data_IF_250914073460
#
_entry.id   IF_250914073460
#
_cell.length_a   1.000
_cell.length_b   1.000
_cell.length_c   1.000
_cell.angle_alpha   90.00
_cell.angle_beta   90.00
_cell.angle_gamma   90.00
#
_symmetry.space_group_name_H-M   'P 1'
#
loop_
_entity.id
_entity.type
_entity.pdbx_description
1 polymer ?
#
# COMPACT_ATOMS: atom_id res chain seq x y z
N UNK A 1 3.62 2.08 27.05
CA UNK A 1 2.32 2.62 26.39
C UNK A 1 2.99 2.02 24.72
N UNK A 2 2.72 0.76 24.17
CA UNK A 2 3.07 1.04 22.77
C UNK A 2 2.78 1.63 21.43
N UNK A 3 3.51 2.34 21.18
CA UNK A 3 2.97 3.52 20.14
C UNK A 3 2.01 2.77 19.38
N UNK A 4 1.11 3.33 18.72
CA UNK A 4 -0.09 2.93 17.70
C UNK A 4 1.08 2.24 16.39
N UNK A 5 1.76 2.95 16.17
CA UNK A 5 2.50 2.54 14.88
C UNK A 5 3.79 1.05 15.06
N UNK A 6 4.15 0.89 16.50
CA UNK A 6 4.56 -0.75 16.49
C UNK A 6 3.59 -1.44 16.07
N UNK A 7 2.87 -1.61 16.61
CA UNK A 7 1.57 -2.85 16.34
C UNK A 7 1.20 -2.70 15.00
N UNK A 8 1.32 -1.59 14.38
CA UNK A 8 0.82 -1.38 12.97
C UNK A 8 1.93 -2.23 12.02
N UNK A 9 3.25 -1.80 12.37
CA UNK A 9 4.39 -2.75 11.74
C UNK A 9 4.45 -4.27 11.96
N UNK A 10 4.16 -4.65 13.53
CA UNK A 10 4.33 -6.06 13.30
C UNK A 10 2.67 -6.60 12.58
N UNK A 11 1.89 -6.22 12.63
CA UNK A 11 0.30 -6.63 11.96
C UNK A 11 0.61 -6.78 10.34
N UNK A 12 0.85 -5.80 10.08
CA UNK A 12 1.41 -5.21 8.29
C UNK A 12 2.64 -5.36 7.72
N UNK A 13 3.82 -5.22 8.24
CA UNK A 13 4.98 -5.54 7.75
C UNK A 13 5.13 -6.68 6.68
N UNK A 14 4.80 -7.99 7.24
CA UNK A 14 5.21 -9.13 6.15
C UNK A 14 4.17 -8.82 4.87
N UNK A 15 3.06 -8.84 5.58
CA UNK A 15 2.05 -9.14 4.41
C UNK A 15 1.90 -7.91 3.12
N UNK A 16 1.92 -6.61 3.78
CA UNK A 16 2.46 -5.84 2.73
C UNK A 16 3.58 -5.51 1.97
N UNK A 17 4.51 -6.04 2.59
CA UNK A 17 6.05 -6.30 2.05
C UNK A 17 5.98 -7.48 0.84
N UNK A 18 4.82 -8.80 1.04
CA UNK A 18 4.62 -9.23 0.20
C UNK A 18 3.86 -9.06 -0.63
N UNK A 19 2.63 -8.05 -0.78
CA UNK A 19 1.91 -8.03 -1.68
C UNK A 19 2.57 -6.80 -2.37
N UNK A 20 3.36 -5.98 -1.87
CA UNK A 20 3.87 -5.50 -2.85
C UNK A 20 5.06 -5.99 -4.22
N UNK A 21 5.93 -6.77 -2.91
CA UNK A 21 6.65 -7.86 -3.80
C UNK A 21 6.13 -8.55 -5.15
N UNK A 22 5.09 -9.19 -5.44
CA UNK A 22 4.22 -9.80 -5.87
C UNK A 22 3.76 -8.97 -7.16
N UNK A 23 3.99 -7.77 -6.78
CA UNK A 23 3.61 -6.44 -8.24
C UNK A 23 5.18 -5.86 -8.45
N UNK A 24 5.56 -5.41 -7.72
CA UNK A 24 7.09 -4.93 -7.88
C UNK A 24 8.40 -6.01 -7.43
N UNK A 25 9.03 -5.98 -8.66
CA UNK A 25 10.05 -6.85 -9.02
C UNK A 25 11.25 -6.65 -8.32
N UNK A 26 11.50 -4.92 -8.01
CA UNK A 26 12.55 -4.54 -7.73
C UNK A 26 12.69 -4.66 -6.16
N UNK A 27 13.54 -4.83 -5.35
CA UNK A 27 13.20 -5.34 -3.68
C UNK A 27 13.84 -3.79 -3.16
N UNK A 28 14.53 -3.02 -4.11
CA UNK A 28 14.77 -1.39 -3.06
C UNK A 28 13.57 -0.73 -3.43
N UNK A 29 12.77 -0.83 -4.82
CA UNK A 29 11.74 -0.16 -4.84
C UNK A 29 10.02 -0.54 -4.15
N UNK A 30 10.48 -1.93 -3.93
CA UNK A 30 9.81 -2.33 -3.21
C UNK A 30 9.44 -2.27 -1.39
N UNK A 31 11.14 -2.11 -1.28
CA UNK A 31 11.08 -1.35 0.62
C UNK A 31 10.66 -0.39 0.45
N UNK A 32 11.16 1.14 -0.66
CA UNK A 32 10.89 2.21 -0.90
C UNK A 32 9.22 2.54 -0.11
N UNK A 33 8.30 1.52 -1.09
CA UNK A 33 7.08 1.93 -1.21
C UNK A 33 6.51 1.20 0.66
N UNK A 34 7.41 0.31 0.77
CA UNK A 34 6.49 -0.39 2.23
C UNK A 34 6.98 0.80 2.91
N UNK A 35 7.86 1.77 3.32
CA UNK A 35 8.46 2.53 3.66
C UNK A 35 7.35 3.91 3.65
N UNK A 36 7.09 4.38 2.19
CA UNK A 36 6.04 5.22 2.08
C UNK A 36 4.33 4.58 2.70
N UNK A 37 4.00 3.31 2.79
CA UNK A 37 2.73 2.90 3.23
C UNK A 37 3.44 2.98 4.88
N UNK A 38 4.12 2.60 5.53
CA UNK A 38 4.09 3.41 6.73
C UNK A 38 4.35 4.56 7.79
N UNK A 39 4.70 5.15 6.77
CA UNK A 39 4.98 7.15 6.96
C UNK A 39 3.76 7.43 7.09
N UNK A 40 2.76 7.16 6.14
CA UNK A 40 1.57 7.36 5.72
C UNK A 40 0.37 6.76 7.16
N UNK A 41 0.40 5.57 7.19
CA UNK A 41 -0.01 5.16 8.82
C UNK A 41 0.60 5.68 9.82
N UNK A 42 1.61 6.12 10.28
CA UNK A 42 2.07 6.77 11.44
C UNK A 42 1.35 8.22 11.55
N UNK A 43 1.25 8.66 10.37
CA UNK A 43 0.49 9.89 10.50
C UNK A 43 -1.02 10.11 10.28
N UNK A 44 -1.62 8.62 10.17
CA UNK A 44 -2.96 8.98 10.16
C UNK A 44 -3.45 7.82 11.54
N UNK A 45 -2.37 7.37 11.94
CA UNK A 45 -2.86 6.76 12.90
C UNK A 45 -3.24 7.51 14.74
N UNK A 46 -2.78 8.83 14.14
CA UNK A 46 -2.95 10.13 15.36
C UNK A 46 -4.72 10.06 15.18
N UNK A 47 -5.06 9.85 14.25
CA UNK A 47 -6.87 10.04 13.95
C UNK A 47 -8.06 9.37 13.75
N UNK A 48 -7.04 8.01 14.01
CA UNK A 48 -8.15 6.79 14.04
C UNK A 48 -8.12 6.25 15.25
N UNK A 49 -9.47 6.23 15.28
CA UNK A 49 -9.88 5.17 17.07
C UNK A 49 -10.75 3.57 15.87
N UNK A 50 -10.71 2.92 15.10
CA UNK A 50 -11.40 1.77 14.16
C UNK A 50 -10.69 1.26 13.51
N UNK A 51 -10.20 -0.36 13.56
CA UNK A 51 -9.10 -0.82 13.64
C UNK A 51 -9.49 -1.54 12.26
N UNK A 52 -10.55 -1.71 12.21
CA UNK A 52 -11.38 -2.53 10.84
C UNK A 52 -10.85 -1.63 9.50
N UNK A 53 -11.43 -0.31 9.91
CA UNK A 53 -11.22 0.44 8.39
C UNK A 53 -9.92 0.89 8.41
N UNK A 54 -8.99 0.80 9.34
CA UNK A 54 -7.56 0.94 8.93
C UNK A 54 -6.99 0.29 8.42
N UNK A 55 -7.24 -1.25 8.31
CA UNK A 55 -6.57 -2.55 7.47
C UNK A 55 -7.09 -2.12 5.92
N UNK A 56 -8.38 -1.65 5.68
CA UNK A 56 -8.81 -1.80 4.12
C UNK A 56 -8.04 -0.26 3.42
N UNK A 57 -8.05 0.95 4.29
CA UNK A 57 -7.04 2.17 3.92
C UNK A 57 -5.75 2.17 3.87
N UNK A 58 -4.89 0.95 4.65
CA UNK A 58 -3.85 0.79 4.13
C UNK A 58 -3.85 -0.01 3.26
N UNK A 59 -4.18 -1.21 2.68
CA UNK A 59 -4.33 -1.85 1.23
C UNK A 59 -4.73 -0.65 -0.01
N UNK A 60 -5.38 0.48 0.42
CA UNK A 60 -5.45 1.22 -0.71
C UNK A 60 -4.45 2.25 -1.25
N UNK A 61 -3.96 2.46 0.16
CA UNK A 61 -2.70 3.45 0.13
C UNK A 61 -1.56 2.44 -1.02
N UNK A 62 -1.30 1.50 -0.40
CA UNK A 62 -0.25 0.50 -0.98
C UNK A 62 -0.19 0.51 -2.32
N UNK A 63 -2.19 0.49 -2.58
CA UNK A 63 -2.25 0.27 -3.83
C UNK A 63 -1.86 1.26 -5.42
N UNK A 64 -2.13 2.48 -4.53
CA UNK A 64 -2.14 3.23 -4.88
C UNK A 64 -0.62 3.81 -5.24
N UNK A 65 0.37 4.03 -4.29
CA UNK A 65 1.74 3.99 -4.70
C UNK A 65 2.08 3.06 -6.00
N UNK A 66 1.80 1.28 -5.73
CA UNK A 66 2.53 0.93 -6.75
C UNK A 66 1.85 1.47 -7.75
N UNK A 67 0.60 1.57 -7.80
CA UNK A 67 -0.05 2.89 -9.53
C UNK A 67 0.76 3.74 -9.91
N UNK A 68 1.28 4.98 -8.88
CA UNK A 68 1.50 5.76 -8.69
C UNK A 68 3.04 5.68 -9.44
N UNK A 69 4.10 4.56 -8.87
CA UNK A 69 5.32 4.28 -8.85
C UNK A 69 5.12 3.76 -10.77
N UNK A 70 4.29 3.07 -11.37
CA UNK A 70 4.33 2.25 -12.11
C UNK A 70 3.60 3.12 -13.71
N UNK A 71 2.86 4.86 -13.20
CA UNK A 71 2.39 5.63 -13.68
C UNK A 71 3.81 6.64 -14.22
N UNK A 72 4.59 6.83 -12.94
CA UNK A 72 5.92 7.60 -13.26
C UNK A 72 6.71 7.27 -14.04
N UNK A 73 6.94 6.05 -13.99
CA UNK A 73 7.88 5.26 -15.21
C UNK A 73 7.66 4.87 -16.72
N UNK A 74 6.32 4.66 -16.55
CA UNK A 74 5.55 5.04 -17.96
C UNK A 74 5.23 6.04 -18.66
N UNK A 75 4.95 7.26 -17.90
CA UNK A 75 5.35 8.56 -18.41
C UNK A 75 6.60 8.87 -18.70
N UNK A 76 7.49 8.40 -18.34
CA UNK A 76 9.10 8.36 -18.67
C UNK A 76 9.69 7.64 -20.49
N UNK A 77 8.26 6.31 -20.70
CA UNK A 77 8.19 6.06 -21.73
C UNK A 77 7.07 5.65 -22.21
N UNK A 78 6.43 6.52 -22.90
CA UNK A 78 5.01 6.58 -23.64
C UNK A 78 4.59 5.83 -24.18
N UNK A 79 3.32 4.68 -23.30
CA UNK A 79 2.53 4.15 -24.05
C UNK A 79 1.47 3.45 -22.12
N UNK A 80 0.13 3.68 -22.72
CA UNK A 80 -0.72 3.26 -21.34
C UNK A 80 -1.52 2.56 -22.27
N UNK A 81 -1.50 0.90 -21.75
CA UNK A 81 -2.01 -0.32 -22.09
C UNK A 81 -1.93 -0.90 -21.29
N UNK A 82 -1.18 -1.21 -19.82
CA UNK A 82 -0.60 -2.25 -19.22
C UNK A 82 -1.40 -2.47 -18.05
N UNK A 83 -2.40 -1.36 -17.76
CA UNK A 83 -3.22 -1.61 -16.12
C UNK A 83 -5.02 -1.79 -15.90
N UNK A 84 -4.86 -2.58 -16.67
CA UNK A 84 -6.51 -3.05 -16.45
C UNK A 84 -6.04 -4.64 -15.68
N UNK A 85 -5.69 -4.98 -15.52
CA UNK A 85 -5.57 -6.47 -15.34
C UNK A 85 -4.62 -7.00 -13.86
N UNK A 86 -4.50 -5.94 -13.21
CA UNK A 86 -4.47 -6.18 -11.77
C UNK A 86 -5.60 -7.09 -11.03
N UNK A 87 -5.72 -7.81 -11.20
CA UNK A 87 -7.00 -9.17 -10.51
C UNK A 87 -6.98 -8.96 -9.21
N UNK A 88 -7.23 -7.89 -8.52
CA UNK A 88 -7.17 -7.74 -7.39
C UNK A 88 -8.35 -8.26 -6.12
N UNK A 89 -8.47 -8.99 -5.66
CA UNK A 89 -9.88 -9.70 -4.91
C UNK A 89 -10.31 -7.95 -3.82
N UNK A 90 -11.06 -7.82 -3.88
CA UNK A 90 -11.75 -7.16 -3.03
C UNK A 90 -12.20 -5.57 -2.90
N UNK A 91 -11.94 -4.66 -4.33
CA UNK A 91 -12.69 -3.75 -4.09
C UNK A 91 -14.13 -3.29 -3.29
N UNK A 92 -14.77 -4.48 -3.35
CA UNK A 92 -16.44 -4.09 -3.59
C UNK A 92 -17.21 -4.41 -1.77
N UNK A 93 -16.13 -4.39 -0.92
CA UNK A 93 -17.28 -4.59 0.10
C UNK A 93 -16.83 -3.57 1.68
N UNK A 94 -16.04 -2.19 1.29
CA UNK A 94 -15.79 -1.82 2.71
C UNK A 94 -16.39 -0.13 2.94
N UNK A 95 -17.06 0.20 2.05
CA UNK A 95 -17.91 1.97 1.82
C UNK A 95 -19.28 1.39 2.39
N UNK A 96 -19.77 0.72 3.70
CA UNK A 96 -21.23 0.86 3.56
C UNK A 96 -21.32 0.92 5.46
#
# INVERSE_FOLDING_TARGET
>A
MTTTTEQAWEAFHAPLHQFIRRRVADEAVAEDLLQDVFLRIHQYTASLKDVRRLEGWIYQITRNLIIDYYRSRHHSTASLDAMQTLDLPGDASFLA
#
